data_IF_140250418286
#
_entry.id   IF_140250418286
#
_cell.length_a   1.000
_cell.length_b   1.000
_cell.length_c   1.000
_cell.angle_alpha   90.00
_cell.angle_beta   90.00
_cell.angle_gamma   90.00
#
_symmetry.space_group_name_H-M   'P 1'
#
loop_
_entity.id
_entity.type
_entity.pdbx_description
1 polymer ?
#
# COMPACT_ATOMS: atom_id res chain seq x y z
N UNK A 1 6.36 34.43 8.73
CA UNK A 1 7.32 33.94 7.51
C UNK A 1 8.60 33.68 8.11
N UNK A 2 8.68 32.02 8.56
CA UNK A 2 8.91 30.99 7.57
C UNK A 2 8.75 29.89 8.29
N UNK A 3 8.19 28.94 7.54
CA UNK A 3 7.20 27.78 7.88
C UNK A 3 8.11 26.83 8.27
N UNK A 4 8.00 25.76 9.69
CA UNK A 4 8.63 25.12 10.11
C UNK A 4 8.00 23.83 8.88
N UNK A 5 9.14 23.02 7.97
CA UNK A 5 8.48 22.04 6.65
C UNK A 5 8.74 20.95 8.03
N UNK A 6 7.84 20.48 8.96
CA UNK A 6 7.91 18.95 9.57
C UNK A 6 7.95 17.89 8.44
N UNK A 7 9.14 17.20 8.19
CA UNK A 7 9.13 16.37 7.20
C UNK A 7 9.25 14.94 8.64
N UNK A 8 8.09 14.87 9.06
CA UNK A 8 7.37 13.63 10.14
C UNK A 8 7.86 12.41 9.31
N UNK A 9 8.86 11.90 9.94
CA UNK A 9 9.23 10.75 9.18
C UNK A 9 8.62 9.85 9.93
N UNK A 10 7.47 8.63 9.78
CA UNK A 10 6.57 7.88 10.81
C UNK A 10 7.81 6.55 10.04
N UNK A 11 8.57 6.53 11.10
CA UNK A 11 8.87 4.83 10.82
C UNK A 11 8.17 3.84 11.37
N UNK A 12 7.44 3.15 10.72
CA UNK A 12 6.83 1.96 11.31
C UNK A 12 7.55 0.63 11.80
N UNK A 13 7.86 0.59 13.13
CA UNK A 13 8.58 -0.61 13.39
C UNK A 13 7.96 -1.68 12.63
N UNK A 14 8.70 -2.55 11.94
CA UNK A 14 8.00 -3.59 11.41
C UNK A 14 8.22 -4.83 11.74
N UNK A 15 7.42 -5.33 13.38
CA UNK A 15 7.20 -6.30 13.75
C UNK A 15 5.86 -7.05 12.86
N UNK A 16 5.89 -8.59 12.66
CA UNK A 16 4.89 -8.89 12.58
C UNK A 16 3.52 -8.50 13.71
N UNK A 17 2.94 -8.16 13.27
CA UNK A 17 1.29 -7.71 13.68
C UNK A 17 0.44 -7.90 12.91
N UNK A 18 -0.14 -9.40 13.30
CA UNK A 18 -1.75 -9.49 12.55
C UNK A 18 -1.65 -9.04 13.71
N UNK A 19 -2.87 -8.57 13.85
CA UNK A 19 -3.73 -7.47 14.96
C UNK A 19 -5.09 -8.11 14.31
N UNK A 20 -6.16 -8.50 15.12
CA UNK A 20 -7.62 -8.13 14.70
C UNK A 20 -7.97 -6.84 14.31
N UNK A 21 -8.99 -7.19 13.40
CA UNK A 21 -9.43 -5.91 13.31
C UNK A 21 -9.99 -4.50 14.28
N UNK A 22 -9.74 -3.50 14.66
CA UNK A 22 -9.94 -2.51 15.43
C UNK A 22 -11.56 -1.88 15.06
N UNK A 23 -11.69 -1.80 13.89
CA UNK A 23 -12.71 -1.15 13.20
C UNK A 23 -12.47 0.45 12.65
N UNK A 24 -11.20 0.64 12.79
CA UNK A 24 -10.46 1.77 11.80
C UNK A 24 -9.02 1.26 12.09
N UNK A 25 -9.05 0.71 10.75
CA UNK A 25 -7.33 -0.01 10.49
C UNK A 25 -6.87 0.28 9.43
N UNK A 26 -5.55 0.34 8.95
CA UNK A 26 -4.68 0.94 7.69
C UNK A 26 -4.00 -0.84 7.27
N UNK A 27 -3.83 -0.92 6.21
CA UNK A 27 -3.52 -1.79 5.72
C UNK A 27 -2.13 -1.80 4.27
N UNK A 28 -0.81 -1.92 5.29
CA UNK A 28 -0.11 -1.54 4.88
C UNK A 28 0.76 -2.47 3.54
N UNK A 29 0.83 -2.12 2.27
CA UNK A 29 1.60 -3.52 1.37
C UNK A 29 2.68 -2.25 0.17
N UNK A 30 4.15 -3.38 -0.05
CA UNK A 30 4.72 -3.40 -0.87
C UNK A 30 4.28 -3.84 -2.49
N UNK A 31 4.21 -3.57 -3.89
CA UNK A 31 3.93 -3.40 -4.93
C UNK A 31 4.94 -2.89 -5.83
N UNK A 32 4.85 -3.62 -7.44
CA UNK A 32 6.00 -3.72 -8.47
C UNK A 32 5.06 -4.01 -9.66
N UNK A 33 5.28 -3.16 -10.64
CA UNK A 33 5.04 -3.52 -12.03
C UNK A 33 6.00 -3.48 -12.72
N UNK A 34 5.88 -3.84 -14.05
CA UNK A 34 6.43 -3.46 -15.17
C UNK A 34 6.53 -1.99 -15.41
N UNK A 35 7.93 -1.82 -15.72
CA UNK A 35 7.70 -0.40 -16.76
C UNK A 35 7.45 -0.13 -17.90
N UNK A 36 5.97 -0.21 -18.05
CA UNK A 36 5.58 -0.02 -18.77
C UNK A 36 4.36 1.41 -19.32
N UNK A 37 3.37 1.52 -20.16
CA UNK A 37 2.37 2.55 -20.16
C UNK A 37 1.14 1.70 -19.25
N UNK A 38 0.87 2.41 -18.07
CA UNK A 38 -0.63 2.77 -17.95
C UNK A 38 -0.32 1.53 -17.17
N UNK A 39 0.34 0.93 -16.51
CA UNK A 39 1.13 -0.25 -15.59
C UNK A 39 0.34 0.38 -14.03
N UNK A 40 0.82 1.53 -13.80
CA UNK A 40 0.53 1.62 -12.60
C UNK A 40 -1.12 1.93 -12.15
N UNK A 41 -2.05 2.54 -13.22
CA UNK A 41 -3.42 2.44 -13.23
C UNK A 41 -3.65 1.08 -13.40
N UNK A 42 -3.35 0.21 -13.96
CA UNK A 42 -4.16 -1.14 -13.82
C UNK A 42 -3.80 -2.19 -12.66
N UNK A 43 -2.76 -1.67 -12.14
CA UNK A 43 -2.47 -2.36 -10.96
C UNK A 43 -2.99 -1.83 -9.87
N UNK A 44 -3.69 -0.42 -9.63
CA UNK A 44 -4.43 -0.10 -8.82
C UNK A 44 -6.10 0.29 -8.80
N UNK A 45 -6.07 -0.23 -10.31
CA UNK A 45 -7.81 -0.11 -10.34
C UNK A 45 -8.76 -0.83 -9.37
N UNK A 46 -8.09 -2.21 -9.10
CA UNK A 46 -8.69 -2.91 -7.93
C UNK A 46 -9.26 -2.29 -7.04
N UNK A 47 -8.38 -1.29 -6.21
CA UNK A 47 -8.92 -0.79 -4.89
C UNK A 47 -10.20 0.39 -5.05
N UNK A 48 -10.33 0.89 -6.79
CA UNK A 48 -11.33 1.47 -6.86
C UNK A 48 -12.59 0.89 -7.15
N UNK A 49 -12.58 -0.28 -8.01
CA UNK A 49 -13.35 -1.38 -8.11
C UNK A 49 -14.26 -1.88 -6.56
N UNK A 50 -13.30 -2.18 -5.49
CA UNK A 50 -13.57 -2.32 -4.03
C UNK A 50 -13.92 -1.29 -3.61
N UNK A 51 -13.86 -0.52 -3.96
CA UNK A 51 -14.29 0.88 -2.63
C UNK A 51 -13.29 0.84 -1.60
N UNK A 52 -11.85 0.67 -2.20
CA UNK A 52 -11.03 1.13 -1.22
C UNK A 52 -10.07 2.31 -1.46
N UNK A 53 -9.98 2.97 -0.52
CA UNK A 53 -9.31 3.96 -0.25
C UNK A 53 -7.93 4.16 -0.17
N UNK A 54 -7.00 4.64 -1.08
CA UNK A 54 -5.23 4.97 -0.55
C UNK A 54 -5.17 6.29 1.03
N UNK A 55 -4.59 5.78 1.92
CA UNK A 55 -4.03 6.81 2.66
C UNK A 55 -2.32 7.38 2.15
N UNK A 56 -2.05 6.20 1.68
CA UNK A 56 -0.43 6.74 0.87
C UNK A 56 -0.17 5.72 0.12
N UNK A 57 0.57 6.63 -1.28
CA UNK A 57 1.30 6.19 -2.05
C UNK A 57 2.65 6.64 -2.17
N UNK A 58 3.40 6.29 -2.36
CA UNK A 58 4.70 6.20 -2.49
C UNK A 58 5.52 5.50 -3.62
N UNK A 59 6.70 5.79 -4.42
CA UNK A 59 7.63 5.21 -5.37
C UNK A 59 9.06 5.26 -4.74
N UNK A 60 9.83 4.02 -4.61
CA UNK A 60 10.95 3.77 -4.86
C UNK A 60 11.85 3.19 -6.05
N UNK A 61 12.92 3.72 -6.26
CA UNK A 61 13.48 2.77 -7.41
C UNK A 61 14.32 1.80 -6.66
N UNK A 62 13.78 0.36 -7.27
CA UNK A 62 14.54 -0.85 -7.44
C UNK A 62 15.89 -1.00 -7.44
N UNK A 63 16.99 -1.32 -6.04
CA UNK A 63 18.22 -1.09 -6.68
C UNK A 63 18.86 -2.03 -7.13
N UNK A 64 17.97 -3.30 -7.87
CA UNK A 64 18.40 -4.29 -8.71
C UNK A 64 18.87 -3.75 -10.64
N UNK A 65 18.72 -2.72 -10.69
CA UNK A 65 19.04 -2.07 -11.83
C UNK A 65 18.58 -2.13 -13.36
N UNK A 66 17.23 -2.83 -13.00
CA UNK A 66 16.52 -2.78 -13.99
C UNK A 66 14.90 -1.81 -13.69
N UNK A 67 15.07 -0.93 -14.40
CA UNK A 67 14.23 0.36 -14.48
C UNK A 67 12.34 0.37 -13.65
N UNK A 68 13.10 -0.75 -12.68
CA UNK A 68 11.56 -1.25 -12.09
C UNK A 68 10.71 -0.43 -10.72
N UNK A 69 10.26 0.13 -10.03
CA UNK A 69 9.61 0.51 -9.28
C UNK A 69 9.08 -0.19 -7.59
N UNK A 70 9.25 0.07 -6.93
CA UNK A 70 8.64 -0.60 -5.69
C UNK A 70 7.60 0.88 -5.28
N UNK A 71 6.57 0.65 -4.99
CA UNK A 71 5.55 1.15 -4.48
C UNK A 71 4.73 0.98 -3.35
N UNK A 72 4.94 1.73 -2.04
CA UNK A 72 4.58 1.48 -0.36
C UNK A 72 3.59 2.21 -0.82
N UNK A 73 2.20 1.44 -0.51
CA UNK A 73 0.89 1.67 -0.55
C UNK A 73 0.09 1.42 1.02
N UNK A 74 -0.29 2.33 1.67
CA UNK A 74 -1.29 2.38 2.63
C UNK A 74 -2.77 2.28 2.63
N UNK A 75 -3.34 1.89 2.26
CA UNK A 75 -5.14 1.87 2.08
C UNK A 75 -6.12 1.61 3.19
N UNK A 76 -7.12 2.42 3.42
CA UNK A 76 -8.22 2.20 4.61
C UNK A 76 -8.70 0.68 4.58
N UNK A 77 -8.83 0.14 5.70
CA UNK A 77 -9.41 -1.12 6.15
C UNK A 77 -8.12 -2.34 6.53
N UNK A 78 -8.83 -2.98 7.28
CA UNK A 78 -7.80 -4.19 7.40
C UNK A 78 -7.95 -4.88 6.52
N UNK A 79 -6.63 -6.03 6.67
CA UNK A 79 -6.65 -7.29 5.42
C UNK A 79 -7.44 -8.00 5.76
N UNK A 80 -8.56 -8.25 6.50
CA UNK A 80 -9.76 -9.01 6.71
C UNK A 80 -11.08 -8.67 6.40
N UNK A 81 -10.81 -7.26 6.17
CA UNK A 81 -12.44 -6.68 5.37
C UNK A 81 -12.59 -6.73 4.34
N UNK A 82 -14.09 -7.65 4.05
CA UNK A 82 -14.17 -8.34 2.87
C UNK A 82 -13.69 -7.25 1.72
N UNK A 83 -14.11 -6.53 1.80
CA UNK A 83 -13.79 -5.26 0.43
C UNK A 83 -12.06 -5.11 0.36
N UNK A 84 -11.44 -5.18 1.21
CA UNK A 84 -9.96 -5.32 1.15
C UNK A 84 -9.15 -6.72 0.86
N UNK A 85 -10.15 -7.54 1.23
CA UNK A 85 -9.80 -9.18 0.75
C UNK A 85 -9.47 -9.07 -0.46
N UNK A 86 -11.05 -9.00 -1.47
CA UNK A 86 -11.03 -8.67 -2.90
C UNK A 86 -10.16 -8.34 -3.29
N UNK A 87 -9.62 -6.82 -2.95
CA UNK A 87 -8.34 -6.12 -3.43
C UNK A 87 -7.20 -6.13 -3.42
N UNK A 88 -7.15 -7.16 -2.43
CA UNK A 88 -5.74 -7.51 -2.06
C UNK A 88 -4.85 -8.60 -2.92
N UNK A 89 -6.51 -9.78 -3.34
CA UNK A 89 -6.35 -10.81 -4.11
C UNK A 89 -6.08 -10.49 -5.25
N UNK A 90 -6.62 -9.26 -6.09
CA UNK A 90 -6.62 -8.46 -7.12
C UNK A 90 -5.54 -7.71 -7.57
N UNK A 91 -4.73 -7.50 -6.43
CA UNK A 91 -3.48 -6.87 -6.77
C UNK A 91 -2.28 -7.53 -6.70
N UNK A 92 -2.49 -8.64 -6.65
CA UNK A 92 -1.47 -9.95 -6.10
C UNK A 92 -1.80 -10.60 -7.37
N UNK A 93 -2.45 -10.48 -8.44
CA UNK A 93 -2.84 -11.67 -9.18
C UNK A 93 -1.97 -10.45 -10.37
N UNK A 94 -2.28 -8.84 -10.28
CA UNK A 94 -1.82 -8.08 -11.51
C UNK A 94 -0.59 -7.39 -11.30
N UNK A 95 -0.13 -7.71 -9.79
CA UNK A 95 1.52 -6.91 -9.73
C UNK A 95 2.53 -8.18 -10.28
N UNK A 96 4.10 -7.53 -10.31
CA UNK A 96 5.01 -8.17 -10.83
C UNK A 96 5.54 -8.89 -9.03
N UNK A 97 4.79 -7.89 -8.21
CA UNK A 97 5.74 -8.36 -7.17
C UNK A 97 4.69 -7.45 -5.97
N UNK A 98 4.51 -8.31 -4.64
CA UNK A 98 3.44 -8.14 -4.04
C UNK A 98 3.55 -8.75 -2.48
N UNK A 99 3.31 -7.95 -1.69
CA UNK A 99 3.25 -8.15 -0.22
C UNK A 99 3.28 -7.18 0.82
N UNK A 100 2.00 -7.89 1.33
CA UNK A 100 1.22 -7.45 2.56
C UNK A 100 2.35 -7.30 3.46
N UNK A 101 2.53 -6.23 4.35
CA UNK A 101 3.41 -5.92 5.44
C UNK A 101 2.37 -6.31 6.76
N UNK A 102 1.20 -5.95 6.77
CA UNK A 102 0.55 -5.89 7.91
C UNK A 102 -0.94 -5.05 8.44
N UNK A 103 -1.80 -4.98 8.79
CA UNK A 103 -2.79 -4.38 9.25
C UNK A 103 -2.43 -3.82 10.33
N UNK A 104 -2.53 -2.45 10.64
CA UNK A 104 -2.54 -1.39 12.09
C UNK A 104 -3.69 -0.55 12.76
N UNK A 105 -4.12 -0.32 13.38
CA UNK A 105 -4.72 0.52 13.78
C UNK A 105 -4.81 2.11 13.49
N UNK A 106 -5.69 2.85 12.61
CA UNK A 106 -5.63 3.79 12.08
C UNK A 106 -5.47 5.24 13.19
N UNK A 107 -4.20 5.86 13.27
CA UNK A 107 -3.55 7.05 13.82
C UNK A 107 -4.67 8.33 13.93
N UNK A 108 -5.50 8.20 13.23
CA UNK A 108 -6.40 9.32 13.13
C UNK A 108 -7.50 9.70 14.03
#
# INVERSE_FOLDING_TARGET
>A
MTNQDKQGTQGIGIGRYETEPSGSDQTSMILSVPNKAGAVYQLLAPLADNGVSMCRFESRPARSGAWEYYFYVDVEGHQHDASVVRALEELRRNAAYFKVLGSYPSSR
#
